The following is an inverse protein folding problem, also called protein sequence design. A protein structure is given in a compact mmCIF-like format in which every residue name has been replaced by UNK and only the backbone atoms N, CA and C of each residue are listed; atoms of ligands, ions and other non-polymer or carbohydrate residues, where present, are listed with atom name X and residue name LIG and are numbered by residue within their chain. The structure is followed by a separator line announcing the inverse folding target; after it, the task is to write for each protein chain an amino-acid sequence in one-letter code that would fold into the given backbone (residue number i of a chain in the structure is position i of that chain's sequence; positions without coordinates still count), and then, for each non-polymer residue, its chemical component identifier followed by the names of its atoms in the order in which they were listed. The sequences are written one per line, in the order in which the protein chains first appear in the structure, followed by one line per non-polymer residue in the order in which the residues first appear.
data_IF_044284330097
#
_entry.id   IF_044284330097
#
_cell.length_a   1.000
_cell.length_b   1.000
_cell.length_c   1.000
_cell.angle_alpha   90.00
_cell.angle_beta   90.00
_cell.angle_gamma   90.00
#
_symmetry.space_group_name_H-M   'P 1'
#
loop_
_entity.id
_entity.type
_entity.pdbx_description
1 polymer ?
#
# COMPACT_ATOMS: atom_id res chain seq x y z
N UNK A 1 19.14 -24.23 17.06
CA UNK A 1 19.57 -23.22 15.65
C UNK A 1 18.70 -24.19 14.66
N UNK A 2 17.90 -23.57 13.99
CA UNK A 2 17.98 -23.77 12.66
C UNK A 2 18.88 -23.16 11.57
N UNK A 3 19.48 -24.09 10.35
CA UNK A 3 20.18 -23.30 9.79
C UNK A 3 19.74 -22.71 8.50
N UNK A 4 18.40 -21.93 8.98
CA UNK A 4 17.50 -21.66 7.37
C UNK A 4 18.23 -20.80 6.92
N UNK A 5 19.31 -19.69 7.88
CA UNK A 5 19.81 -18.66 7.09
C UNK A 5 21.07 -19.10 6.26
N UNK A 6 21.45 -19.99 6.44
CA UNK A 6 22.97 -20.69 5.28
C UNK A 6 22.05 -21.29 4.50
N UNK A 7 21.14 -21.83 4.51
CA UNK A 7 19.94 -22.45 3.66
C UNK A 7 19.68 -21.27 2.11
N UNK A 8 19.46 -20.26 3.20
CA UNK A 8 18.90 -18.89 2.49
C UNK A 8 19.53 -18.28 1.24
N UNK A 9 21.00 -17.98 2.13
CA UNK A 9 22.37 -17.73 1.15
C UNK A 9 22.71 -18.98 -0.18
N UNK A 10 22.36 -19.99 0.53
CA UNK A 10 23.02 -21.18 -0.74
C UNK A 10 21.94 -21.30 -2.07
N UNK A 11 20.73 -20.78 -1.58
CA UNK A 11 19.05 -21.45 -2.14
C UNK A 11 19.85 -20.66 -3.79
N UNK A 12 20.32 -19.16 -3.89
CA UNK A 12 20.23 -18.47 -5.02
C UNK A 12 21.57 -19.68 -5.87
N UNK A 13 22.44 -19.90 -5.42
CA UNK A 13 23.51 -20.24 -6.39
C UNK A 13 22.80 -21.87 -6.78
N UNK A 14 22.06 -22.77 -5.32
CA UNK A 14 21.57 -23.94 -5.92
C UNK A 14 20.52 -23.79 -6.91
N UNK A 15 19.83 -23.08 -7.18
CA UNK A 15 18.46 -22.71 -8.19
C UNK A 15 19.18 -22.62 -9.52
N UNK A 16 20.35 -21.31 -9.61
CA UNK A 16 20.94 -21.10 -10.51
C UNK A 16 21.54 -22.47 -11.20
N UNK A 17 22.17 -23.32 -10.57
CA UNK A 17 22.99 -24.42 -11.29
C UNK A 17 21.74 -25.88 -11.41
N UNK A 18 20.43 -25.57 -11.19
CA UNK A 18 19.57 -26.35 -11.87
C UNK A 18 18.72 -25.90 -13.14
N UNK A 19 19.06 -24.72 -13.39
CA UNK A 19 18.50 -23.89 -14.40
C UNK A 19 17.25 -23.07 -14.13
N UNK A 20 17.24 -22.99 -12.86
CA UNK A 20 15.83 -22.14 -12.07
C UNK A 20 16.78 -20.21 -11.90
N UNK A 21 15.96 -19.67 -12.66
CA UNK A 21 16.01 -18.38 -12.35
C UNK A 21 15.02 -17.82 -11.37
N UNK A 22 15.47 -16.68 -10.82
CA UNK A 22 14.47 -16.12 -9.93
C UNK A 22 14.10 -14.57 -10.76
N UNK A 23 12.55 -13.91 -10.82
CA UNK A 23 12.29 -13.04 -11.49
C UNK A 23 11.48 -11.97 -10.17
N UNK A 24 11.17 -10.81 -10.74
CA UNK A 24 10.37 -10.13 -10.10
C UNK A 24 8.55 -10.65 -10.56
N UNK A 25 7.70 -10.45 -9.59
CA UNK A 25 6.47 -10.26 -10.82
C UNK A 25 6.36 -9.05 -11.73
N UNK A 26 7.05 -8.17 -11.67
CA UNK A 26 7.39 -7.16 -12.57
C UNK A 26 7.41 -7.62 -14.25
N UNK A 27 8.63 -8.41 -13.93
CA UNK A 27 9.47 -9.03 -15.31
C UNK A 27 9.34 -10.60 -15.41
N UNK A 28 8.30 -10.78 -14.77
CA UNK A 28 7.09 -12.16 -15.12
C UNK A 28 5.88 -11.49 -15.92
N UNK A 29 5.72 -10.67 -15.70
CA UNK A 29 4.62 -9.89 -16.39
C UNK A 29 4.69 -8.94 -17.94
N UNK A 30 6.26 -8.77 -18.25
CA UNK A 30 6.66 -8.24 -19.25
C UNK A 30 6.93 -9.12 -20.22
N UNK A 31 7.33 -10.32 -19.82
CA UNK A 31 8.02 -11.61 -20.54
C UNK A 31 6.98 -13.02 -20.46
N UNK A 32 5.73 -12.66 -19.96
CA UNK A 32 4.56 -13.86 -20.12
C UNK A 32 2.99 -12.99 -20.43
N UNK A 33 2.80 -13.67 -21.59
CA UNK A 33 1.18 -13.40 -21.30
C UNK A 33 0.35 -14.46 -20.72
N UNK A 34 -0.83 -13.53 -20.45
CA UNK A 34 -1.40 -14.01 -19.10
C UNK A 34 -2.48 -15.39 -20.05
N UNK A 35 -2.26 -16.68 -19.18
CA UNK A 35 -2.92 -17.57 -19.99
C UNK A 35 -4.20 -17.70 -19.48
N UNK A 36 -4.57 -17.34 -18.51
CA UNK A 36 -6.09 -17.15 -17.93
C UNK A 36 -6.60 -16.69 -17.49
N UNK A 37 -7.84 -16.07 -16.63
CA UNK A 37 -8.55 -15.17 -15.96
C UNK A 37 -9.33 -16.31 -14.69
N UNK A 38 -9.08 -15.93 -13.19
CA UNK A 38 -8.91 -16.43 -12.55
C UNK A 38 -10.27 -16.14 -12.15
N UNK A 39 -11.90 -16.47 -12.18
CA UNK A 39 -12.73 -15.71 -11.47
C UNK A 39 -12.51 -15.74 -9.69
N UNK A 40 -12.83 -14.94 -9.07
CA UNK A 40 -13.22 -14.89 -7.48
C UNK A 40 -14.38 -14.28 -7.30
N UNK A 41 -15.68 -15.22 -6.71
CA UNK A 41 -17.12 -14.79 -6.88
C UNK A 41 -17.01 -14.32 -5.39
N UNK A 42 -15.90 -14.03 -4.40
CA UNK A 42 -16.02 -13.76 -2.93
C UNK A 42 -14.63 -13.37 -2.81
N UNK A 43 -14.48 -12.50 -1.11
CA UNK A 43 -13.85 -12.84 -0.68
C UNK A 43 -12.69 -13.62 0.10
N UNK A 44 -11.24 -14.35 -0.52
CA UNK A 44 -10.92 -15.20 0.15
C UNK A 44 -9.63 -14.60 0.05
N UNK A 45 -8.58 -15.38 1.78
CA UNK A 45 -7.90 -15.22 2.30
C UNK A 45 -6.68 -16.57 2.56
N UNK A 46 -5.77 -16.80 2.86
CA UNK A 46 -4.66 -17.70 3.18
C UNK A 46 -4.95 -18.35 4.53
N UNK A 47 -5.89 -17.35 5.44
CA UNK A 47 -6.14 -17.85 6.84
C UNK A 47 -7.09 -19.36 7.19
N UNK A 48 -7.00 -19.87 7.94
CA UNK A 48 -7.68 -20.75 8.23
C UNK A 48 -8.25 -21.77 7.36
N UNK A 49 -9.40 -22.81 8.07
CA UNK A 49 -9.53 -23.80 7.25
C UNK A 49 -10.80 -23.32 5.93
N UNK A 50 -11.36 -22.40 6.33
CA UNK A 50 -12.44 -21.38 5.78
C UNK A 50 -11.88 -20.80 4.31
N UNK A 51 -10.70 -20.33 4.35
CA UNK A 51 -10.04 -19.58 3.38
C UNK A 51 -10.82 -18.48 2.95
N UNK A 52 -11.67 -17.38 4.06
CA UNK A 52 -12.61 -16.43 3.66
C UNK A 52 -12.15 -14.96 4.79
N UNK A 53 -12.55 -14.23 5.00
CA UNK A 53 -12.62 -12.83 5.47
C UNK A 53 -12.76 -13.14 7.56
N UNK A 54 -13.31 -14.59 7.72
CA UNK A 54 -14.17 -14.62 8.94
C UNK A 54 -13.31 -14.17 10.59
N UNK A 55 -11.73 -14.83 9.88
CA UNK A 55 -10.75 -14.32 11.09
C UNK A 55 -10.40 -12.79 11.52
N UNK A 56 -11.37 -12.30 10.33
CA UNK A 56 -11.05 -10.22 10.75
C UNK A 56 -12.61 -9.93 10.68
N UNK A 57 -13.54 -10.01 10.29
CA UNK A 57 -14.72 -9.77 10.01
C UNK A 57 -15.73 -11.19 10.43
N UNK A 58 -15.61 -11.83 11.59
CA UNK A 58 -16.35 -13.08 11.44
C UNK A 58 -17.19 -13.02 12.63
N UNK A 59 -16.89 -12.07 13.65
CA UNK A 59 -17.91 -11.73 15.14
C UNK A 59 -18.04 -10.05 14.97
N UNK A 60 -19.23 -9.95 16.19
CA UNK A 60 -20.08 -8.95 15.95
C UNK A 60 -18.79 -7.73 16.46
N UNK A 61 -17.97 -7.91 17.16
CA UNK A 61 -17.13 -7.43 17.86
C UNK A 61 -15.91 -6.09 16.75
N UNK A 62 -15.55 -7.17 16.09
CA UNK A 62 -15.33 -7.08 14.41
C UNK A 62 -15.49 -6.30 13.91
N UNK A 63 -16.88 -6.34 13.66
CA UNK A 63 -17.44 -5.65 12.71
C UNK A 63 -18.02 -4.25 12.99
N UNK A 64 -17.98 -4.31 14.49
CA UNK A 64 -18.08 -3.15 14.97
C UNK A 64 -17.09 -2.33 15.19
N UNK A 65 -15.83 -2.74 14.97
CA UNK A 65 -15.02 -2.03 14.95
C UNK A 65 -14.42 -1.66 13.57
N UNK A 66 -14.81 -2.39 12.80
CA UNK A 66 -14.21 -1.84 11.09
C UNK A 66 -15.34 -1.07 10.79
N UNK A 67 -16.53 -1.07 11.37
CA UNK A 67 -17.48 0.13 10.59
C UNK A 67 -17.50 1.47 11.54
N UNK A 68 -16.89 1.26 12.99
CA UNK A 68 -16.58 2.86 13.20
C UNK A 68 -15.11 3.22 12.81
N UNK A 69 -14.35 2.54 12.95
CA UNK A 69 -13.48 2.58 12.00
C UNK A 69 -13.52 3.37 10.47
N UNK A 70 -14.09 3.01 9.69
CA UNK A 70 -14.68 3.70 8.15
C UNK A 70 -15.70 4.46 7.94
N UNK A 71 -16.15 4.63 9.38
CA UNK A 71 -17.26 5.95 9.51
C UNK A 71 -16.34 7.61 9.16
N UNK A 72 -15.05 7.10 9.69
CA UNK A 72 -14.45 8.60 9.22
C UNK A 72 -13.81 8.81 8.06
N UNK A 73 -13.61 7.89 7.06
CA UNK A 73 -12.86 7.33 6.03
C UNK A 73 -12.88 8.64 5.33
N UNK A 74 -14.30 9.20 4.56
CA UNK A 74 -13.94 10.52 4.01
C UNK A 74 -13.68 11.82 4.16
N UNK A 75 -13.09 11.85 5.87
CA UNK A 75 -12.68 13.22 6.57
C UNK A 75 -11.04 12.72 6.61
N UNK A 76 -11.05 11.91 6.69
CA UNK A 76 -8.96 11.35 6.69
C UNK A 76 -8.86 11.80 5.48
N UNK A 77 -9.59 11.18 3.74
CA UNK A 77 -9.21 11.63 2.77
C UNK A 77 -8.92 12.73 2.57
N UNK A 78 -9.87 13.62 3.08
CA UNK A 78 -9.43 15.12 2.59
C UNK A 78 -8.81 15.62 3.58
N UNK A 79 -8.19 15.62 4.50
CA UNK A 79 -7.53 15.58 5.81
C UNK A 79 -5.82 15.81 5.22
N UNK A 80 -5.11 16.82 5.45
CA UNK A 80 -3.49 17.46 5.50
C UNK A 80 -3.18 16.99 6.14
N UNK A 81 -3.54 16.45 7.47
CA UNK A 81 -2.40 16.38 8.81
C UNK A 81 -1.95 14.98 8.65
N UNK A 82 -0.43 14.76 8.54
CA UNK A 82 0.26 13.47 8.17
C UNK A 82 0.02 12.94 9.28
N UNK A 83 0.15 13.14 10.48
CA UNK A 83 -0.31 12.48 12.06
C UNK A 83 -1.72 11.85 11.70
N UNK A 84 -2.72 12.44 11.64
CA UNK A 84 -4.06 11.57 11.27
C UNK A 84 -3.67 10.48 10.34
N UNK A 85 -3.31 10.81 9.28
CA UNK A 85 -2.80 9.65 7.50
C UNK A 85 -2.34 8.55 8.60
N UNK A 86 -1.19 8.83 9.34
CA UNK A 86 -0.39 7.62 9.81
C UNK A 86 -0.88 6.70 10.69
N UNK A 87 -1.80 7.70 11.88
CA UNK A 87 -2.59 6.78 12.09
C UNK A 87 -3.77 6.09 11.55
N UNK A 88 -4.43 6.57 10.69
CA UNK A 88 -5.26 5.76 10.27
C UNK A 88 -5.13 4.47 9.59
N UNK A 89 -3.43 4.22 8.95
CA UNK A 89 -2.41 3.29 8.23
C UNK A 89 -2.31 2.39 9.32
N UNK A 90 -2.16 2.61 10.89
CA UNK A 90 -2.06 1.63 12.01
C UNK A 90 -3.41 1.35 11.96
N UNK A 91 -4.19 1.80 12.23
CA UNK A 91 -5.54 1.42 12.68
C UNK A 91 -6.36 0.54 11.88
N UNK A 92 -5.78 0.69 10.29
CA UNK A 92 -6.14 -0.13 9.22
C UNK A 92 -5.47 -1.96 9.67
N UNK A 93 -4.25 -1.47 10.29
CA UNK A 93 -3.64 -3.30 10.12
C UNK A 93 -4.61 -4.13 10.42
N UNK A 94 -4.52 -5.38 9.80
CA UNK A 94 -5.47 -6.39 9.87
C UNK A 94 -5.08 -7.08 11.15
N UNK A 95 -4.08 -7.12 12.13
CA UNK A 95 -3.87 -7.91 12.87
C UNK A 95 -4.89 -7.19 13.92
N UNK A 96 -4.75 -6.07 13.94
CA UNK A 96 -5.94 -5.16 15.20
C UNK A 96 -7.68 -5.78 15.20
N UNK A 97 -7.72 -6.36 14.06
CA UNK A 97 -9.46 -7.41 13.81
C UNK A 97 -9.12 -8.94 14.39
N UNK A 98 -7.71 -8.77 13.81
CA UNK A 98 -7.38 -10.51 13.84
C UNK A 98 -7.20 -10.70 15.58
N UNK A 99 -6.85 -10.03 16.01
CA UNK A 99 -6.31 -10.19 17.71
C UNK A 99 -8.04 -10.48 18.70
N UNK A 100 -9.25 -9.65 18.07
CA UNK A 100 -10.78 -9.76 18.34
C UNK A 100 -11.79 -11.04 17.82
N UNK A 101 -10.47 -12.35 16.92
CA UNK A 101 -11.42 -13.45 16.74
C UNK A 101 -11.50 -13.87 17.74
N UNK A 102 -12.69 -14.61 18.16
CA UNK A 102 -13.32 -15.71 18.88
C UNK A 102 -13.36 -16.94 18.36
N UNK A 103 -12.73 -17.39 17.11
CA UNK A 103 -12.29 -18.59 16.51
C UNK A 103 -10.95 -19.39 17.09
N UNK A 104 -11.79 -20.49 17.34
CA UNK A 104 -10.49 -21.39 18.23
C UNK A 104 -9.47 -22.35 16.92
N UNK A 105 -9.02 -21.45 16.51
CA UNK A 105 -8.33 -21.94 15.55
C UNK A 105 -6.25 -22.00 16.21
N UNK A 106 -5.51 -23.01 15.29
CA UNK A 106 -4.56 -23.16 15.73
C UNK A 106 -3.65 -21.52 15.13
N UNK A 107 -3.74 -21.07 15.31
CA UNK A 107 -3.05 -19.44 15.02
C UNK A 107 -3.58 -18.78 16.20
N UNK A 108 -4.27 -19.34 17.12
CA UNK A 108 -3.94 -18.53 18.80
C UNK A 108 -2.69 -18.10 19.04
N UNK A 109 -1.65 -18.43 18.45
CA UNK A 109 -0.14 -18.28 18.68
C UNK A 109 -0.04 -16.69 18.75
N UNK A 110 -1.01 -16.07 18.38
CA UNK A 110 -0.70 -14.18 18.50
C UNK A 110 -1.64 -13.38 20.43
N UNK A 111 -2.37 -14.35 20.57
CA UNK A 111 -2.94 -14.36 21.88
C UNK A 111 -1.82 -13.30 23.09
N UNK A 112 -0.55 -13.67 23.12
CA UNK A 112 0.39 -13.38 23.95
C UNK A 112 0.76 -11.58 24.10
N UNK A 113 -0.03 -11.03 23.34
CA UNK A 113 -0.25 -9.50 23.60
C UNK A 113 -1.54 -8.83 24.19
N UNK A 114 -2.79 -9.90 24.19
CA UNK A 114 -3.96 -9.82 24.68
C UNK A 114 -4.50 -11.23 25.49
N UNK A 115 -4.88 -10.67 26.75
CA UNK A 115 -5.77 -11.83 27.93
C UNK A 115 -6.74 -12.66 26.57
N UNK A 116 -7.45 -11.50 26.34
CA UNK A 116 -8.75 -12.20 25.50
C UNK A 116 -9.15 -11.02 24.40
N UNK A 117 -9.88 -11.55 23.48
CA UNK A 117 -10.59 -11.11 22.24
C UNK A 117 -10.81 -9.97 22.74
N UNK A 118 -12.19 -9.62 23.80
CA UNK A 118 -12.59 -9.03 24.33
C UNK A 118 -11.61 -7.40 25.27
N UNK A 119 -10.13 -7.82 25.71
CA UNK A 119 -9.29 -6.93 25.62
C UNK A 119 -8.72 -6.66 24.73
N UNK A 120 -8.45 -7.28 23.42
CA UNK A 120 -8.13 -6.57 21.91
C UNK A 120 -9.35 -5.59 21.61
N UNK A 121 -10.56 -5.99 21.52
CA UNK A 121 -11.47 -5.31 21.21
C UNK A 121 -11.69 -3.79 21.89
N UNK A 122 -11.56 -3.60 23.45
CA UNK A 122 -11.60 -2.73 24.09
C UNK A 122 -10.66 -1.94 23.96
N UNK A 123 -9.28 -2.14 24.06
CA UNK A 123 -8.08 -1.53 23.78
C UNK A 123 -8.32 -0.92 22.62
N UNK A 124 -8.60 -1.67 21.38
CA UNK A 124 -8.67 -0.56 20.15
C UNK A 124 -9.95 0.20 19.95
N UNK A 125 -11.18 -0.11 20.80
CA UNK A 125 -11.90 0.85 20.85
C UNK A 125 -11.84 1.89 21.80
N UNK A 126 -10.59 2.03 22.30
CA UNK A 126 -10.40 2.97 23.21
C UNK A 126 -9.67 3.72 22.30
N UNK A 127 -8.84 3.52 21.49
CA UNK A 127 -7.65 4.18 20.67
C UNK A 127 -8.14 4.69 19.23
N UNK A 128 -9.05 4.35 19.12
CA UNK A 128 -10.28 4.23 17.80
C UNK A 128 -11.24 5.66 18.39
N UNK A 129 -11.37 5.76 19.52
CA UNK A 129 -12.83 6.36 20.13
C UNK A 129 -11.69 8.15 20.29
N UNK A 130 -10.42 8.14 20.58
CA UNK A 130 -9.52 9.47 20.52
C UNK A 130 -9.12 9.75 19.27
N UNK A 131 -8.94 8.67 17.97
CA UNK A 131 -8.44 9.36 17.05
C UNK A 131 -9.97 9.68 16.41
N UNK A 132 -11.01 9.31 16.37
CA UNK A 132 -12.68 9.75 15.93
C UNK A 132 -12.52 11.39 16.36
N UNK A 133 -11.99 11.34 18.06
CA UNK A 133 -12.39 12.32 18.80
C UNK A 133 -12.04 13.56 17.68
N UNK A 134 -10.48 13.51 17.47
CA UNK A 134 -8.80 14.16 16.89
C UNK A 134 -9.55 14.54 15.19
N UNK A 135 -10.71 13.62 14.73
CA UNK A 135 -10.73 13.87 13.65
C UNK A 135 -11.86 14.53 13.18
N UNK A 136 -13.20 14.34 14.30
CA UNK A 136 -14.01 15.45 14.50
C UNK A 136 -13.76 16.72 14.95
N UNK A 137 -12.84 16.97 15.69
CA UNK A 137 -12.44 18.00 16.12
C UNK A 137 -11.73 19.20 14.84
N UNK A 138 -11.11 18.14 14.16
CA UNK A 138 -10.83 19.19 12.65
C UNK A 138 -11.90 19.32 11.72
N UNK A 139 -12.77 18.30 11.78
CA UNK A 139 -13.71 18.29 10.61
C UNK A 139 -15.39 18.05 11.66
N UNK A 140 -15.63 18.69 11.69
CA UNK A 140 -17.02 19.07 12.22
C UNK A 140 -18.14 18.02 11.76
N UNK A 141 -18.82 17.30 12.76
CA UNK A 141 -20.00 16.75 12.03
C UNK A 141 -20.71 17.38 11.27
N UNK A 142 -21.07 18.61 11.10
CA UNK A 142 -22.46 19.54 10.71
C UNK A 142 -21.54 19.76 9.24
N UNK A 143 -20.62 19.11 8.54
CA UNK A 143 -20.90 19.78 6.85
C UNK A 143 -21.73 18.33 6.25
N UNK A 144 -22.68 19.48 6.07
CA UNK A 144 -24.13 18.97 5.15
C UNK A 144 -23.58 17.54 4.26
N UNK A 145 -23.82 16.49 4.30
CA UNK A 145 -23.01 15.39 3.05
C UNK A 145 -23.29 15.65 1.80
N UNK A 146 -23.86 16.78 1.66
CA UNK A 146 -24.03 16.92 0.50
C UNK A 146 -23.10 17.93 -0.32
N UNK A 147 -22.46 18.98 1.33
CA UNK A 147 -21.31 19.92 0.82
C UNK A 147 -19.85 18.94 0.99
N UNK A 148 -19.78 17.37 1.36
CA UNK A 148 -18.84 16.67 1.26
C UNK A 148 -18.52 16.20 0.47
N UNK A 149 -20.11 15.48 -0.22
CA UNK A 149 -19.48 14.63 -1.41
C UNK A 149 -19.84 15.99 -2.76
N UNK A 150 -20.04 17.33 -2.51
CA UNK A 150 -20.03 18.18 -3.86
C UNK A 150 -18.10 17.81 -3.53
N UNK A 151 -17.07 18.35 -2.64
CA UNK A 151 -16.23 18.64 -2.55
C UNK A 151 -14.91 17.37 -3.09
N UNK A 152 -15.50 15.91 -2.52
CA UNK A 152 -15.33 15.23 -2.85
C UNK A 152 -15.10 14.66 -4.44
N UNK A 153 -16.48 15.09 -5.33
CA UNK A 153 -16.93 14.97 -6.42
C UNK A 153 -15.43 16.13 -7.37
N UNK A 154 -15.53 17.44 -6.26
CA UNK A 154 -14.68 18.74 -6.99
C UNK A 154 -13.17 18.35 -6.88
N UNK A 155 -13.11 17.36 -6.01
CA UNK A 155 -11.20 17.05 -5.80
C UNK A 155 -11.06 15.75 -6.84
N UNK A 156 -12.55 14.88 -7.12
CA UNK A 156 -11.71 14.07 -8.27
C UNK A 156 -11.52 14.65 -9.71
N UNK A 157 -12.86 15.04 -10.07
CA UNK A 157 -12.84 16.10 -11.09
C UNK A 157 -10.89 16.71 -11.52
N UNK A 158 -10.89 17.62 -10.69
CA UNK A 158 -9.73 18.38 -10.54
C UNK A 158 -8.21 17.26 -10.72
N UNK A 159 -8.21 16.19 -10.58
CA UNK A 159 -7.38 14.84 -10.27
C UNK A 159 -7.67 14.57 -11.79
N UNK A 160 -8.55 13.75 -12.14
CA UNK A 160 -8.92 13.62 -13.93
C UNK A 160 -8.06 14.89 -14.50
N UNK A 161 -8.48 16.02 -15.03
CA UNK A 161 -7.89 17.15 -15.22
C UNK A 161 -6.39 17.27 -15.05
N UNK A 162 -5.85 17.53 -14.31
CA UNK A 162 -4.56 17.00 -13.79
C UNK A 162 -3.89 16.18 -14.61
N UNK A 163 -4.13 14.78 -14.52
CA UNK A 163 -3.97 13.35 -15.31
C UNK A 163 -3.39 13.73 -16.57
N UNK A 164 -5.26 14.56 -17.22
CA UNK A 164 -5.05 14.97 -18.76
C UNK A 164 -4.33 15.73 -18.97
N UNK A 165 -3.71 16.97 -18.35
CA UNK A 165 -2.24 17.85 -18.69
C UNK A 165 -1.36 17.51 -18.25
N UNK A 166 -0.88 16.84 -16.84
CA UNK A 166 0.36 16.07 -17.52
C UNK A 166 0.79 15.24 -18.58
N UNK A 167 -0.51 13.91 -19.13
CA UNK A 167 -0.14 13.56 -20.67
C UNK A 167 -0.10 14.85 -21.71
N UNK A 168 -0.66 15.55 -21.81
CA UNK A 168 -0.50 17.15 -22.62
C UNK A 168 0.98 17.28 -22.19
N UNK A 169 1.36 17.78 -21.28
CA UNK A 169 3.05 18.16 -20.86
C UNK A 169 3.78 17.27 -21.48
N UNK A 170 3.56 15.60 -21.04
CA UNK A 170 4.45 14.78 -21.69
C UNK A 170 4.15 14.53 -22.79
N UNK A 171 3.52 14.55 -23.85
CA UNK A 171 3.18 15.23 -25.10
C UNK A 171 4.08 15.84 -25.82
N UNK A 172 3.75 16.92 -25.46
CA UNK A 172 4.89 18.14 -25.72
C UNK A 172 5.87 18.48 -25.39
N UNK A 173 6.74 17.74 -24.27
CA UNK A 173 8.04 17.85 -23.88
C UNK A 173 8.29 16.31 -24.78
N UNK A 174 7.85 15.73 -25.53
CA UNK A 174 8.11 14.37 -26.25
C UNK A 174 8.25 15.33 -27.81
N UNK A 175 7.61 16.07 -28.03
CA UNK A 175 7.25 17.01 -29.49
C UNK A 175 8.84 18.07 -29.46
N UNK A 176 8.72 18.89 -28.19
CA UNK A 176 9.81 19.39 -28.17
C UNK A 176 10.76 18.90 -28.29
N UNK A 177 11.64 17.59 -27.80
CA UNK A 177 12.84 16.91 -27.80
C UNK A 177 13.09 16.66 -29.49
N UNK A 178 11.85 15.95 -30.53
CA UNK A 178 12.16 15.56 -31.57
C UNK A 178 12.60 16.90 -32.45
N UNK A 179 12.11 18.40 -32.04
CA UNK A 179 12.48 19.98 -32.76
C UNK A 179 13.36 20.63 -32.17
N UNK A 180 14.37 20.10 -31.32
CA UNK A 180 15.77 20.58 -30.90
C UNK A 180 16.73 19.66 -31.81
N UNK A 181 17.17 19.75 -32.62
CA UNK A 181 18.67 19.01 -33.13
C UNK A 181 19.32 19.13 -31.82
N UNK A 182 20.08 18.07 -31.41
CA UNK A 182 21.16 17.92 -30.50
C UNK A 182 22.34 18.92 -31.16
N UNK A 183 22.71 19.86 -30.01
CA UNK A 183 23.94 20.74 -30.07
C UNK A 183 24.54 19.80 -29.43
N UNK A 184 25.76 19.24 -30.77
CA UNK A 184 26.99 18.64 -30.18
C UNK A 184 27.31 19.15 -28.99
N UNK A 185 27.77 17.78 -28.56
CA UNK A 185 28.80 17.82 -27.30
C UNK A 185 30.20 18.70 -27.84
N UNK A 186 30.80 19.24 -27.21
CA UNK A 186 32.21 20.10 -27.56
C UNK A 186 33.13 19.14 -27.32
N UNK A 187 33.38 18.75 -28.70
CA UNK A 187 35.33 17.85 -28.88
C UNK A 187 36.14 18.52 -27.69
N UNK A 188 36.00 17.52 -26.62
CA UNK A 188 37.09 17.77 -25.69
C UNK A 188 38.84 17.53 -26.47
N UNK A 189 39.31 19.22 -26.74
CA UNK A 189 40.35 19.17 -26.88
C UNK A 189 41.48 18.53 -26.75
N UNK A 190 41.98 17.51 -27.73
CA UNK A 190 43.34 17.43 -27.20
C UNK A 190 44.76 17.85 -26.78
N UNK A 191 44.91 17.67 -26.02
CA UNK A 191 46.00 18.21 -25.39
C UNK A 191 47.25 17.54 -25.64
N UNK A 192 48.09 17.95 -26.71
CA UNK A 192 48.95 17.32 -27.37
C UNK A 192 50.22 17.63 -26.58
N UNK A 193 51.02 16.48 -25.77
CA UNK A 193 52.23 16.64 -24.75
C UNK A 193 53.12 17.10 -25.72
N UNK A 194 53.98 17.83 -25.62
CA UNK A 194 55.32 18.81 -26.27
C UNK A 194 55.97 17.74 -25.21
N UNK A 195 57.44 16.76 -25.85
CA UNK A 195 58.20 16.37 -24.80
C UNK A 195 59.49 17.17 -25.14
N UNK A 196 59.92 17.79 -24.61
CA UNK A 196 61.31 18.98 -24.68
C UNK A 196 62.39 18.03 -23.86
N UNK A 197 63.60 17.76 -24.86
CA UNK A 197 64.73 17.49 -24.21
C UNK A 197 65.22 18.34 -23.63
N UNK A 198 65.83 18.21 -22.33
CA UNK A 198 67.22 18.58 -21.91
C UNK A 198 67.59 18.38 -20.33
#
# INVERSE_FOLDING_TARGET
SSNILEFLKALPACAKARGISFSTPSEVIDHHKSVDALEVPYPMSWVDEERDISCWLGNGMQREAFNKLYSVADRVRICNDRRIKQDWDYLQATNNFRFMTTKSSSWNMYRGIYDSPYDAFTNYMNILGDFINRVNGMYPRDIDNEELNSLLTLIKNQGEELEVKDKEIARLNARMKKLVPEEGEPKKASTRKSSAKK
#
